data_IF_495880599639
#
_entry.id   IF_495880599639
#
_cell.length_a   1.000
_cell.length_b   1.000
_cell.length_c   1.000
_cell.angle_alpha   90.00
_cell.angle_beta   90.00
_cell.angle_gamma   90.00
#
_symmetry.space_group_name_H-M   'P 1'
#
loop_
_entity.id
_entity.type
_entity.pdbx_description
1 polymer ?
#
# COMPACT_ATOMS: atom_id res chain seq x y z
N UNK A 1 16.36 0.64 9.73
CA UNK A 1 16.26 0.80 11.05
C UNK A 1 15.64 0.02 11.92
N UNK A 2 14.16 0.21 12.22
CA UNK A 2 12.71 0.40 11.96
C UNK A 2 12.29 -1.01 11.80
N UNK A 3 11.94 -1.31 10.54
CA UNK A 3 11.41 -2.92 10.16
C UNK A 3 12.57 -3.95 11.09
N UNK A 4 14.00 -3.83 11.34
CA UNK A 4 14.17 -5.00 11.84
C UNK A 4 14.54 -5.02 13.58
N UNK A 5 14.05 -3.49 14.08
CA UNK A 5 13.10 -3.57 15.43
C UNK A 5 12.51 -3.94 15.88
N UNK A 6 10.78 -3.88 14.83
CA UNK A 6 10.05 -4.38 15.16
C UNK A 6 9.53 -5.65 14.59
N UNK A 7 10.24 -6.21 13.70
CA UNK A 7 10.86 -7.41 13.59
C UNK A 7 10.90 -8.08 14.53
N UNK A 8 12.11 -7.78 15.14
CA UNK A 8 12.79 -7.94 16.58
C UNK A 8 11.68 -8.52 17.65
N UNK A 9 10.97 -7.77 17.91
CA UNK A 9 9.58 -7.19 18.91
C UNK A 9 8.83 -8.63 18.51
N UNK A 10 8.21 -8.43 17.10
CA UNK A 10 7.19 -9.69 16.67
C UNK A 10 8.04 -10.94 17.06
N UNK A 11 9.45 -10.84 17.08
CA UNK A 11 10.13 -12.88 16.79
C UNK A 11 9.68 -13.66 17.49
N UNK A 12 9.03 -13.16 18.94
CA UNK A 12 8.46 -14.52 20.15
C UNK A 12 7.36 -14.56 19.69
N UNK A 13 6.21 -13.91 19.21
CA UNK A 13 5.26 -13.87 19.00
C UNK A 13 5.14 -15.35 17.87
N UNK A 14 6.08 -14.87 16.85
CA UNK A 14 5.33 -15.82 16.05
C UNK A 14 5.99 -17.39 16.66
N UNK A 15 6.71 -17.59 17.33
CA UNK A 15 7.11 -18.18 18.01
C UNK A 15 6.25 -18.93 19.24
N UNK A 16 5.31 -17.71 19.81
CA UNK A 16 4.48 -18.51 21.01
C UNK A 16 3.40 -19.07 20.23
N UNK A 17 2.78 -18.22 18.64
CA UNK A 17 1.71 -18.39 17.85
C UNK A 17 1.81 -18.69 16.56
N UNK A 18 2.49 -20.66 16.49
CA UNK A 18 3.11 -20.90 15.08
C UNK A 18 2.34 -21.07 14.12
N UNK A 19 0.67 -21.08 14.43
CA UNK A 19 -0.58 -21.39 13.61
C UNK A 19 -0.70 -19.57 12.81
N UNK A 20 -0.19 -18.45 13.61
CA UNK A 20 -0.45 -17.39 13.07
C UNK A 20 0.28 -16.71 12.28
N UNK A 21 -0.02 -15.95 10.77
CA UNK A 21 0.79 -15.38 10.33
C UNK A 21 0.81 -14.06 10.76
N UNK A 22 1.80 -13.49 10.64
CA UNK A 22 2.68 -11.88 11.22
C UNK A 22 2.59 -11.23 9.94
N UNK A 23 2.53 -10.30 9.23
CA UNK A 23 3.49 -9.90 8.44
C UNK A 23 3.48 -8.46 8.67
N UNK A 24 4.59 -7.54 8.84
CA UNK A 24 4.89 -6.16 8.90
C UNK A 24 5.82 -5.64 7.62
N UNK A 25 5.00 -4.33 7.60
CA UNK A 25 5.41 -3.29 6.62
C UNK A 25 5.65 -2.61 7.09
N UNK A 26 7.09 -1.38 7.22
CA UNK A 26 6.57 0.07 7.54
C UNK A 26 6.01 0.43 8.65
N UNK A 27 4.89 0.73 9.04
CA UNK A 27 3.70 1.02 10.07
C UNK A 27 2.60 -0.17 10.06
N UNK A 28 2.45 -0.85 9.20
CA UNK A 28 1.04 -2.01 9.06
C UNK A 28 1.61 -3.45 9.81
N UNK A 29 1.29 -3.92 10.37
CA UNK A 29 0.94 -5.22 10.82
C UNK A 29 -0.26 -5.97 10.49
N UNK A 30 0.01 -7.25 9.88
CA UNK A 30 -1.28 -7.63 10.00
C UNK A 30 -0.88 -9.23 10.47
N UNK A 31 -2.28 -9.26 11.10
CA UNK A 31 -2.25 -11.15 11.76
C UNK A 31 -3.33 -11.23 11.67
N UNK A 32 -2.78 -12.63 11.14
CA UNK A 32 -4.62 -14.02 10.76
C UNK A 32 -4.24 -15.11 11.01
N UNK A 33 -4.77 -15.95 11.26
CA UNK A 33 -5.00 -17.17 11.50
C UNK A 33 -6.22 -17.81 11.35
N UNK A 34 -6.40 -19.30 11.48
CA UNK A 34 -8.00 -20.13 10.85
C UNK A 34 -8.59 -19.49 11.61
N UNK A 35 -8.40 -19.23 13.17
CA UNK A 35 -9.64 -19.05 13.86
C UNK A 35 -9.77 -17.79 14.67
N UNK A 36 -10.55 -17.24 14.78
CA UNK A 36 -10.52 -15.69 15.09
C UNK A 36 -10.06 -15.46 16.66
N UNK A 37 -10.35 -16.84 17.18
CA UNK A 37 -10.04 -16.69 18.74
C UNK A 37 -8.12 -16.72 18.96
N UNK A 38 -7.69 -17.49 18.00
CA UNK A 38 -6.21 -17.29 18.05
C UNK A 38 -5.59 -16.11 17.89
N UNK A 39 -6.01 -15.13 16.70
CA UNK A 39 -5.83 -13.87 16.39
C UNK A 39 -6.00 -13.07 17.39
N UNK A 40 -7.09 -13.07 18.52
CA UNK A 40 -6.97 -12.24 19.40
C UNK A 40 -6.44 -12.37 20.45
N UNK A 41 -5.60 -13.52 20.85
CA UNK A 41 -5.04 -14.52 21.49
C UNK A 41 -3.49 -12.69 21.05
N UNK A 42 -2.96 -13.42 19.76
CA UNK A 42 -2.14 -13.23 19.26
C UNK A 42 -1.80 -11.75 18.72
N UNK A 43 -2.95 -11.11 18.68
CA UNK A 43 -2.85 -9.60 18.29
C UNK A 43 -2.66 -9.18 20.16
N UNK A 44 -3.33 -9.27 21.15
CA UNK A 44 -3.25 -9.18 22.80
C UNK A 44 -1.73 -9.17 23.03
N UNK A 45 -1.07 -10.07 22.91
CA UNK A 45 0.61 -10.41 22.93
C UNK A 45 1.29 -9.18 22.04
N UNK A 46 0.76 -9.17 21.07
CA UNK A 46 1.89 -8.59 20.12
C UNK A 46 1.40 -6.98 20.61
N UNK A 47 0.25 -6.27 20.78
CA UNK A 47 -0.07 -5.08 21.48
C UNK A 47 0.60 -4.83 22.79
N UNK A 48 1.17 -5.43 23.79
CA UNK A 48 1.47 -5.77 25.26
C UNK A 48 3.00 -5.53 24.39
N UNK A 49 3.47 -7.03 24.12
CA UNK A 49 5.04 -6.36 23.25
C UNK A 49 5.37 -5.34 22.96
N UNK A 50 4.82 -4.63 21.67
CA UNK A 50 4.87 -3.34 21.40
C UNK A 50 4.99 -2.14 22.26
N UNK A 51 4.37 -1.82 23.08
CA UNK A 51 3.82 -1.29 24.30
C UNK A 51 4.89 -1.43 25.15
N UNK A 52 5.49 -2.70 25.73
CA UNK A 52 6.56 -2.57 26.07
C UNK A 52 7.84 -2.08 25.73
N UNK A 53 7.85 -1.73 24.13
CA UNK A 53 8.76 -1.09 23.70
C UNK A 53 8.51 0.50 23.57
N UNK A 54 7.50 0.92 23.76
CA UNK A 54 7.08 2.06 23.45
C UNK A 54 6.66 2.65 21.90
N UNK A 55 5.81 1.56 21.36
CA UNK A 55 5.39 1.29 20.19
C UNK A 55 3.87 1.38 20.60
N UNK A 56 3.83 2.53 20.28
CA UNK A 56 1.87 2.66 20.30
C UNK A 56 1.02 2.33 19.53
N UNK A 57 -0.04 1.37 19.40
CA UNK A 57 -1.00 1.71 18.36
C UNK A 57 -2.20 2.18 18.75
N UNK A 58 -2.23 3.10 17.83
CA UNK A 58 -4.09 3.76 18.62
C UNK A 58 -4.80 2.92 18.50
N UNK A 59 -6.06 2.51 19.41
CA UNK A 59 -7.43 1.78 18.92
C UNK A 59 -8.25 1.82 18.04
N UNK A 60 -8.36 3.19 17.58
CA UNK A 60 -8.99 3.81 15.79
C UNK A 60 -8.59 2.79 15.30
N UNK A 61 -7.33 2.82 15.26
CA UNK A 61 -6.14 2.15 13.80
C UNK A 61 -6.63 0.39 13.87
N UNK A 62 -7.17 0.06 14.75
CA UNK A 62 -6.86 -1.88 14.34
C UNK A 62 -8.31 -1.77 13.92
N UNK A 63 -8.23 -2.65 12.74
CA UNK A 63 -9.24 -2.84 12.12
C UNK A 63 -9.65 -4.47 12.44
N UNK A 64 -10.95 -4.16 13.31
CA UNK A 64 -11.34 -5.48 14.17
C UNK A 64 -11.80 -6.53 13.00
N UNK A 65 -13.25 -5.87 11.82
CA UNK A 65 -13.72 -6.62 10.94
C UNK A 65 -13.38 -6.14 9.83
N UNK A 66 -14.18 -6.93 8.75
CA UNK A 66 -13.63 -7.10 6.98
C UNK A 66 -14.88 -6.43 6.43
N UNK A 67 -14.68 -5.37 5.70
CA UNK A 67 -13.05 -5.27 5.22
C UNK A 67 -11.69 -4.77 5.56
N UNK A 68 -10.62 -6.01 5.74
CA UNK A 68 -9.82 -5.02 6.15
C UNK A 68 -8.96 -4.51 4.88
N UNK A 69 -8.04 -3.45 5.27
CA UNK A 69 -7.14 -2.95 4.73
C UNK A 69 -5.48 -2.98 4.90
N UNK A 70 -4.83 -3.51 3.78
CA UNK A 70 -3.34 -4.29 4.22
C UNK A 70 -2.40 -3.72 3.04
N UNK A 71 -1.94 -2.56 2.91
CA UNK A 71 -0.84 -1.97 1.53
C UNK A 71 -1.81 -1.95 0.37
N UNK A 72 -2.65 -0.94 0.96
CA UNK A 72 -3.11 -0.70 -0.51
C UNK A 72 -4.35 -1.85 -1.26
N UNK A 73 -4.42 -2.98 -0.30
CA UNK A 73 -5.52 -3.94 -0.54
C UNK A 73 -6.74 -3.87 0.06
N UNK A 74 -7.98 -4.19 -0.32
CA UNK A 74 -9.13 -4.97 0.84
C UNK A 74 -9.27 -6.29 1.06
N UNK A 75 -9.25 -6.94 1.73
CA UNK A 75 -9.17 -8.11 1.86
C UNK A 75 -10.33 -8.30 3.15
N UNK A 76 -11.35 -9.37 2.24
CA UNK A 76 -12.43 -9.90 2.66
C UNK A 76 -12.93 -11.17 3.43
N UNK A 77 -13.92 -11.87 3.69
CA UNK A 77 -13.46 -13.07 3.98
C UNK A 77 -13.76 -14.48 2.48
N UNK A 78 -13.89 -13.36 1.56
CA UNK A 78 -14.04 -14.66 0.68
C UNK A 78 -12.82 -13.74 -0.36
N UNK A 79 -12.73 -12.61 -0.90
CA UNK A 79 -11.67 -12.58 -2.18
C UNK A 79 -10.43 -11.00 -0.82
N UNK A 80 -9.53 -11.40 -2.26
CA UNK A 80 -8.62 -9.60 -1.66
C UNK A 80 -8.70 -9.52 -2.87
N UNK A 81 -8.95 -8.13 -2.66
CA UNK A 81 -9.27 -6.86 -4.07
C UNK A 81 -8.45 -5.73 -3.97
N UNK A 82 -8.23 -4.54 -4.87
CA UNK A 82 -7.22 -4.10 -4.92
C UNK A 82 -8.07 -2.71 -3.96
N UNK A 83 -7.94 -2.06 -3.47
CA UNK A 83 -8.29 -0.22 -2.93
C UNK A 83 -9.21 0.59 -4.23
N UNK A 84 -9.96 1.03 -4.37
CA UNK A 84 -10.22 1.26 -5.31
C UNK A 84 -9.61 3.25 -5.16
N UNK A 85 -8.97 3.23 -6.58
CA UNK A 85 -7.66 4.16 -6.82
C UNK A 85 -8.36 5.33 -7.71
N UNK A 86 -8.28 6.24 -7.68
CA UNK A 86 -8.47 7.47 -8.84
C UNK A 86 -7.26 8.15 -8.79
N UNK A 87 -7.22 7.88 -10.29
CA UNK A 87 -5.93 9.08 -10.61
C UNK A 87 -6.91 10.86 -10.80
N UNK A 88 -6.13 11.07 -10.21
CA UNK A 88 -5.91 12.99 -10.58
C UNK A 88 -5.47 13.49 -11.34
N UNK A 89 -5.68 13.81 -12.46
CA UNK A 89 -5.02 14.31 -13.23
C UNK A 89 -4.69 15.89 -13.13
N UNK A 90 -4.99 16.67 -11.92
CA UNK A 90 -4.49 18.04 -11.55
C UNK A 90 -3.11 18.08 -11.08
N UNK A 91 -2.15 18.15 -12.10
CA UNK A 91 -0.56 18.16 -12.13
C UNK A 91 -0.11 19.55 -12.42
N UNK A 92 0.69 20.16 -11.53
CA UNK A 92 0.77 21.09 -11.71
C UNK A 92 2.17 21.74 -11.30
N UNK A 93 2.46 20.82 -10.55
CA UNK A 93 4.37 21.01 -10.07
C UNK A 93 4.58 19.28 -9.93
N UNK A 94 5.77 19.54 -9.87
CA UNK A 94 7.19 18.38 -9.68
C UNK A 94 6.62 17.62 -8.45
N UNK A 95 6.10 17.72 -7.38
CA UNK A 95 5.48 17.17 -6.49
C UNK A 95 4.03 16.43 -6.77
N UNK A 96 3.51 16.99 -7.20
CA UNK A 96 2.14 16.47 -7.93
C UNK A 96 1.79 15.30 -9.25
N UNK A 97 3.31 15.49 -9.82
CA UNK A 97 3.68 14.57 -10.47
C UNK A 97 4.33 13.23 -9.74
N UNK A 98 4.95 13.24 -8.87
CA UNK A 98 5.64 12.34 -8.07
C UNK A 98 4.09 11.75 -7.38
N UNK A 99 3.51 12.43 -6.76
CA UNK A 99 2.31 11.48 -5.98
C UNK A 99 1.55 10.85 -7.11
N UNK A 100 1.52 11.27 -8.25
CA UNK A 100 0.54 10.93 -9.44
C UNK A 100 1.30 9.19 -9.76
N UNK A 101 2.51 9.14 -9.93
CA UNK A 101 3.66 8.53 -10.59
C UNK A 101 3.81 7.05 -9.29
N UNK A 102 3.74 7.82 -8.03
CA UNK A 102 3.56 6.72 -7.18
C UNK A 102 2.56 5.80 -7.14
N UNK A 103 1.22 6.42 -7.39
CA UNK A 103 -0.17 5.83 -7.24
C UNK A 103 -0.51 5.33 -8.29
N UNK A 104 -0.16 5.38 -9.65
CA UNK A 104 0.18 4.85 -11.09
C UNK A 104 1.23 3.26 -11.02
N UNK A 105 2.44 3.49 -10.14
CA UNK A 105 3.64 3.01 -10.04
C UNK A 105 2.71 1.53 -9.16
N UNK A 106 1.99 1.62 -7.94
CA UNK A 106 1.66 1.01 -7.11
C UNK A 106 0.17 0.07 -7.70
N UNK A 107 -0.31 0.61 -8.96
CA UNK A 107 -1.10 0.26 -9.55
C UNK A 107 -0.68 -0.69 -10.97
N UNK A 108 -0.09 -0.41 -11.15
CA UNK A 108 0.85 -1.41 -12.11
C UNK A 108 1.54 -2.35 -12.11
N UNK A 109 1.59 -3.27 -10.80
CA UNK A 109 1.55 -4.70 -10.59
C UNK A 109 -0.18 -5.37 -11.10
N UNK A 110 -1.26 -4.40 -10.62
CA UNK A 110 -2.50 -4.39 -10.16
C UNK A 110 -3.36 -4.68 -12.01
N UNK A 111 -2.89 -3.83 -12.83
CA UNK A 111 -3.57 -3.42 -14.03
C UNK A 111 -2.62 -4.25 -15.06
N UNK A 112 -1.60 -4.88 -14.63
CA UNK A 112 -0.62 -5.29 -15.53
C UNK A 112 0.48 -4.61 -16.27
N UNK A 113 1.00 -3.78 -15.74
CA UNK A 113 1.37 -2.24 -16.83
C UNK A 113 2.63 -2.52 -16.45
N UNK A 114 3.68 -2.80 -17.62
CA UNK A 114 4.82 -3.02 -17.62
C UNK A 114 5.70 -1.64 -17.38
N UNK A 115 7.11 -1.77 -16.54
CA UNK A 115 7.74 -0.40 -16.42
C UNK A 115 7.83 0.19 -17.30
N UNK A 116 8.08 -0.47 -18.67
CA UNK A 116 8.36 0.05 -20.04
C UNK A 116 7.18 0.81 -20.96
N UNK A 117 6.03 0.66 -20.20
CA UNK A 117 4.88 0.97 -20.57
C UNK A 117 4.63 2.91 -20.13
N UNK A 118 5.45 2.37 -18.68
CA UNK A 118 5.16 3.90 -17.69
C UNK A 118 6.84 4.80 -18.05
N UNK A 119 7.18 4.10 -18.67
CA UNK A 119 8.68 5.17 -18.94
C UNK A 119 8.69 6.43 -19.76
N UNK A 120 7.83 6.94 -20.56
CA UNK A 120 7.18 8.24 -20.76
C UNK A 120 6.99 8.97 -19.16
N UNK A 121 6.41 8.50 -18.58
CA UNK A 121 5.66 9.27 -17.52
C UNK A 121 6.89 9.36 -16.69
N UNK A 122 7.99 8.45 -16.16
CA UNK A 122 8.68 8.32 -15.46
C UNK A 122 9.63 9.38 -15.70
N UNK A 123 9.82 9.49 -16.88
CA UNK A 123 11.21 10.05 -17.59
C UNK A 123 10.68 11.56 -17.44
N UNK A 124 9.88 12.32 -16.97
CA UNK A 124 8.95 13.27 -16.39
C UNK A 124 10.08 13.92 -15.12
N UNK A 125 9.92 13.11 -14.25
CA UNK A 125 11.41 13.24 -12.96
C UNK A 125 12.47 13.84 -13.34
N UNK A 126 12.64 13.36 -14.50
CA UNK A 126 14.26 14.22 -14.90
C UNK A 126 13.87 15.60 -14.90
N UNK A 127 15.39 16.42 -14.57
CA UNK A 127 15.24 17.81 -14.46
C UNK A 127 15.49 18.52 -12.91
N UNK A 128 14.78 19.70 -12.48
CA UNK A 128 15.05 20.44 -11.56
C UNK A 128 14.54 19.87 -10.53
N UNK A 129 15.07 19.38 -9.41
CA UNK A 129 14.97 18.42 -8.28
C UNK A 129 13.77 19.34 -7.35
N UNK A 130 13.46 20.80 -7.19
CA UNK A 130 12.49 21.31 -6.64
C UNK A 130 11.02 21.01 -6.77
N UNK A 131 10.48 20.39 -5.54
CA UNK A 131 9.08 19.58 -5.38
C UNK A 131 8.09 20.91 -5.92
N UNK A 132 8.33 22.50 -6.07
CA UNK A 132 7.71 23.46 -6.47
C UNK A 132 7.90 23.60 -8.08
N UNK A 133 8.83 23.26 -8.54
CA UNK A 133 8.82 23.71 -10.01
C UNK A 133 7.74 23.05 -10.71
N UNK A 134 7.33 23.93 -11.59
CA UNK A 134 6.22 23.77 -12.47
C UNK A 134 6.32 22.54 -13.55
N UNK A 135 5.54 21.84 -13.66
CA UNK A 135 5.75 20.69 -14.59
C UNK A 135 5.04 21.27 -16.11
N UNK A 136 5.46 20.47 -16.87
CA UNK A 136 5.07 20.37 -18.49
C UNK A 136 4.45 19.00 -18.93
N UNK A 137 3.18 18.98 -19.60
CA UNK A 137 3.22 17.44 -19.82
C UNK A 137 3.99 17.06 -21.29
N UNK A 138 4.22 16.14 -21.63
CA UNK A 138 4.58 15.46 -23.33
C UNK A 138 3.41 14.78 -23.67
N UNK A 139 3.05 14.74 -24.88
CA UNK A 139 2.54 14.00 -25.74
C UNK A 139 2.53 12.27 -25.44
N UNK A 140 3.56 12.12 -25.46
CA UNK A 140 4.16 10.59 -24.76
C UNK A 140 3.38 10.43 -23.31
N UNK A 141 3.62 11.37 -22.35
CA UNK A 141 2.83 11.02 -21.29
C UNK A 141 1.74 11.25 -21.18
N UNK A 142 0.84 11.95 -21.75
CA UNK A 142 -0.40 12.03 -22.00
C UNK A 142 -1.33 10.60 -22.96
N UNK A 143 -0.37 10.28 -23.70
CA UNK A 143 -0.83 9.24 -23.92
C UNK A 143 -0.49 7.89 -23.40
N UNK A 144 0.33 7.42 -22.64
CA UNK A 144 0.60 6.08 -21.44
C UNK A 144 -0.44 6.71 -19.99
N UNK A 145 -0.60 8.02 -19.84
CA UNK A 145 -1.44 8.81 -18.35
C UNK A 145 -2.95 7.57 -19.12
N UNK A 146 -3.65 8.11 -20.35
CA UNK A 146 -4.87 7.93 -20.83
C UNK A 146 -4.66 5.79 -20.91
N UNK A 147 -3.43 5.44 -21.32
CA UNK A 147 -3.83 4.22 -21.35
C UNK A 147 -4.20 3.32 -19.99
N UNK A 148 -3.07 4.31 -18.86
CA UNK A 148 -3.42 3.43 -17.60
C UNK A 148 -4.82 4.05 -17.14
N UNK A 149 -5.30 5.17 -17.71
CA UNK A 149 -6.90 5.35 -17.35
C UNK A 149 -7.97 4.62 -17.71
N UNK A 150 -7.72 3.92 -19.15
CA UNK A 150 -8.68 3.04 -19.88
C UNK A 150 -8.35 1.89 -19.24
N UNK A 151 -7.14 0.90 -18.55
CA UNK A 151 -6.81 -0.14 -18.20
C UNK A 151 -7.58 -0.02 -16.70
N UNK A 152 -7.76 0.73 -15.95
CA UNK A 152 -8.39 0.84 -14.65
C UNK A 152 -9.98 0.95 -15.07
N UNK A 153 -10.58 1.72 -16.19
CA UNK A 153 -11.95 2.01 -16.04
C UNK A 153 -12.13 0.46 -16.40
N UNK A 154 -11.24 -0.80 -17.20
CA UNK A 154 -12.36 -1.45 -17.96
C UNK A 154 -12.33 -2.63 -16.31
N UNK A 155 -11.23 -2.41 -15.78
CA UNK A 155 -10.89 -3.64 -14.45
C UNK A 155 -12.21 -2.82 -13.65
N UNK A 156 -12.73 -1.85 -13.68
CA UNK A 156 -13.82 -1.82 -12.73
C UNK A 156 -14.90 -1.51 -13.00
N UNK A 157 -15.09 -1.98 -14.23
CA UNK A 157 -16.32 -2.39 -15.17
C UNK A 157 -16.48 -3.84 -15.49
N UNK A 158 -15.43 -4.39 -14.72
CA UNK A 158 -15.43 -6.07 -14.70
C UNK A 158 -15.70 -6.83 -13.67
N UNK A 159 -16.09 -5.77 -12.41
CA UNK A 159 -16.36 -6.31 -10.70
C UNK A 159 -18.19 -5.95 -10.42
#
# INVERSE_FOLDING_TARGET
>A
LCQLYVSNILSPMQYKFPQVIIFHYMDDILICAKEKSVVQKALNSTLSALNSKHFHIAPEEIQWDAPWKYLGWKISESAITPQQVTIKRSVHTLNDLQKLLGSINWLSLVLGITTNELHPLFSLLKGDPDLSSPWSHTVDAEKALQAVEDKISERQSHR
#
